data_IF_480293127603
#
_entry.id   IF_480293127603
#
_cell.length_a   1.000
_cell.length_b   1.000
_cell.length_c   1.000
_cell.angle_alpha   90.00
_cell.angle_beta   90.00
_cell.angle_gamma   90.00
#
_symmetry.space_group_name_H-M   'P 1'
#
loop_
_entity.id
_entity.type
_entity.pdbx_description
1 polymer ?
#
# COMPACT_ATOMS: atom_id res chain seq x y z
N UNK A 1 23.62 22.36 -8.13
CA UNK A 1 22.50 22.22 -7.43
C UNK A 1 21.64 20.92 -8.14
N UNK A 2 22.15 19.86 -8.10
CA UNK A 2 21.30 18.36 -9.07
C UNK A 2 19.93 18.69 -8.89
N UNK A 3 18.97 18.71 -9.86
CA UNK A 3 17.45 18.29 -9.50
C UNK A 3 17.58 16.59 -9.70
N UNK A 4 16.69 16.68 -8.78
CA UNK A 4 16.05 15.62 -8.80
C UNK A 4 15.97 14.26 -10.34
N UNK A 5 15.68 15.02 -10.97
CA UNK A 5 15.53 14.69 -12.54
C UNK A 5 16.26 13.47 -13.24
N UNK A 6 17.60 13.83 -12.51
CA UNK A 6 18.91 13.57 -13.27
C UNK A 6 19.42 12.04 -13.02
N UNK A 7 18.71 11.23 -12.46
CA UNK A 7 18.91 10.17 -11.96
C UNK A 7 17.78 9.10 -12.77
N UNK A 8 18.14 8.13 -13.77
CA UNK A 8 16.79 7.60 -14.61
C UNK A 8 16.60 6.41 -13.73
N UNK A 9 17.47 6.07 -12.58
CA UNK A 9 16.64 4.85 -11.70
C UNK A 9 16.39 5.60 -10.45
N UNK A 10 15.69 6.17 -9.84
CA UNK A 10 15.45 7.16 -8.76
C UNK A 10 13.78 6.80 -9.08
N UNK A 11 13.57 6.28 -8.39
CA UNK A 11 11.75 5.99 -8.52
C UNK A 11 11.16 5.84 -7.36
N UNK A 12 10.93 7.00 -6.77
CA UNK A 12 10.53 7.01 -5.01
C UNK A 12 9.23 6.78 -4.93
N UNK A 13 8.33 6.80 -6.06
CA UNK A 13 6.66 5.86 -5.64
C UNK A 13 7.04 4.61 -5.87
N UNK A 14 7.57 3.90 -6.46
CA UNK A 14 8.01 2.69 -6.67
C UNK A 14 9.15 2.08 -5.53
N UNK A 15 9.73 2.68 -4.52
CA UNK A 15 10.23 2.39 -3.31
C UNK A 15 9.64 2.21 -2.38
N UNK A 16 8.69 3.51 -2.34
CA UNK A 16 7.56 3.59 -1.56
C UNK A 16 5.93 2.46 -2.00
N UNK A 17 6.15 1.89 -3.00
CA UNK A 17 5.38 0.68 -2.92
C UNK A 17 5.60 -0.33 -2.37
N UNK A 18 6.95 -0.96 -2.51
CA UNK A 18 7.81 -1.88 -2.08
C UNK A 18 7.53 -1.99 -0.62
N UNK A 19 7.86 -0.68 -0.08
CA UNK A 19 7.82 -0.59 1.43
C UNK A 19 6.44 -0.95 1.75
N UNK A 20 5.65 -0.42 1.47
CA UNK A 20 4.38 -0.88 1.55
C UNK A 20 3.41 -1.95 1.85
N UNK A 21 3.99 -2.54 0.44
CA UNK A 21 3.78 -3.90 0.07
C UNK A 21 4.65 -4.87 1.43
N UNK A 22 5.41 -4.88 1.41
CA UNK A 22 5.87 -5.70 2.53
C UNK A 22 5.84 -5.31 3.96
N UNK A 23 5.42 -4.13 3.96
CA UNK A 23 4.69 -4.42 5.46
C UNK A 23 2.92 -5.00 5.51
N UNK A 24 2.42 -5.30 4.25
CA UNK A 24 1.24 -6.51 3.74
C UNK A 24 1.58 -7.45 4.19
N UNK A 25 2.52 -8.21 3.47
CA UNK A 25 3.16 -9.48 3.57
C UNK A 25 3.89 -9.89 4.71
N UNK A 26 3.79 -9.00 6.18
CA UNK A 26 4.70 -9.07 7.13
C UNK A 26 3.37 -9.37 8.10
N UNK A 27 2.25 -9.68 7.75
CA UNK A 27 0.90 -9.21 8.83
C UNK A 27 0.41 -9.13 10.16
N UNK A 28 1.45 -8.31 10.19
CA UNK A 28 1.13 -7.33 11.73
C UNK A 28 0.67 -6.25 11.16
N UNK A 29 -0.35 -6.16 12.42
CA UNK A 29 -1.03 -4.50 12.46
C UNK A 29 -0.72 -3.49 12.64
N UNK A 30 0.55 -4.09 13.91
CA UNK A 30 1.47 -2.73 14.66
C UNK A 30 2.17 -2.43 13.38
N UNK A 31 2.63 -2.16 12.66
CA UNK A 31 3.61 -1.87 11.67
C UNK A 31 2.85 -0.84 10.63
N UNK A 32 3.39 0.65 11.31
CA UNK A 32 2.62 2.10 10.30
C UNK A 32 2.91 1.75 9.17
N UNK A 33 2.09 1.49 8.07
CA UNK A 33 2.12 1.81 6.91
C UNK A 33 2.69 3.35 6.28
N UNK A 34 3.94 2.82 5.45
CA UNK A 34 4.52 4.36 5.20
C UNK A 34 3.83 4.87 4.29
N UNK A 35 3.93 6.76 4.56
CA UNK A 35 3.33 7.84 3.55
C UNK A 35 3.86 8.03 2.55
N UNK A 36 3.14 7.90 1.72
CA UNK A 36 4.36 9.10 0.00
C UNK A 36 4.11 10.12 0.22
N UNK A 37 5.16 10.65 0.71
CA UNK A 37 5.50 12.31 0.54
C UNK A 37 6.39 12.72 -0.61
N UNK A 38 6.16 12.56 -1.26
CA UNK A 38 7.23 12.37 -2.84
C UNK A 38 6.32 13.14 -3.90
N UNK A 39 6.99 13.56 -5.04
CA UNK A 39 6.06 14.07 -6.18
C UNK A 39 4.82 13.02 -6.82
N UNK A 40 3.77 13.78 -6.73
CA UNK A 40 2.17 13.16 -6.98
C UNK A 40 2.04 13.09 -8.39
N UNK A 41 1.89 12.51 -8.99
CA UNK A 41 1.44 12.86 -10.33
C UNK A 41 0.14 11.38 -10.79
N UNK A 42 -0.68 11.79 -11.92
CA UNK A 42 -1.63 11.18 -12.06
C UNK A 42 -1.74 9.87 -12.57
N UNK A 43 -0.51 8.97 -12.28
CA UNK A 43 -0.22 7.43 -12.67
C UNK A 43 -0.07 6.81 -11.02
N UNK A 44 0.71 7.83 -10.27
CA UNK A 44 0.65 7.38 -8.79
C UNK A 44 -0.35 7.54 -7.96
N UNK A 45 -1.41 8.59 -8.24
CA UNK A 45 -2.69 8.51 -8.01
C UNK A 45 -3.62 7.43 -8.44
N UNK A 46 -3.55 7.23 -9.47
CA UNK A 46 -4.38 6.22 -10.05
C UNK A 46 -4.42 4.84 -9.43
N UNK A 47 -2.32 4.46 -9.19
CA UNK A 47 -2.20 3.26 -8.46
C UNK A 47 -2.78 3.15 -7.16
N UNK A 48 -2.48 4.40 -6.29
CA UNK A 48 -2.64 4.57 -4.64
C UNK A 48 -4.57 4.25 -4.83
N UNK A 49 -4.92 4.86 -5.24
CA UNK A 49 -6.54 4.73 -5.75
C UNK A 49 -6.70 3.52 -5.76
N UNK A 50 -6.32 2.50 -6.71
CA UNK A 50 -6.83 1.28 -7.06
C UNK A 50 -6.29 0.23 -6.05
N UNK A 51 -4.82 0.28 -5.18
CA UNK A 51 -4.09 -0.32 -4.43
C UNK A 51 -5.21 0.14 -2.85
N UNK A 52 -5.80 1.52 -2.53
CA UNK A 52 -6.98 1.34 -1.76
C UNK A 52 -8.10 0.75 -1.75
N UNK A 53 -8.73 0.51 -2.86
CA UNK A 53 -9.72 -0.38 -3.67
C UNK A 53 -9.75 -1.76 -2.88
N UNK A 54 -8.61 -2.20 -3.48
CA UNK A 54 -8.58 -3.45 -3.23
C UNK A 54 -8.23 -3.58 -1.73
N UNK A 55 -7.31 -3.25 -0.56
CA UNK A 55 -6.99 -3.32 0.64
C UNK A 55 -8.56 -2.87 1.52
N UNK A 56 -9.55 -2.29 0.61
CA UNK A 56 -10.69 -2.19 1.62
C UNK A 56 -11.79 -3.17 1.65
N UNK A 57 -11.91 -4.13 0.12
CA UNK A 57 -12.73 -5.49 -0.39
C UNK A 57 -11.68 -6.39 0.75
N UNK A 58 -10.64 -6.48 0.63
CA UNK A 58 -9.83 -7.61 1.33
C UNK A 58 -10.23 -7.57 2.79
N UNK A 59 -10.43 -6.15 3.33
CA UNK A 59 -10.31 -6.43 5.04
C UNK A 59 -12.23 -6.73 4.98
N UNK A 60 -12.73 -6.07 4.11
CA UNK A 60 -14.30 -6.54 4.29
C UNK A 60 -14.07 -8.26 4.26
N UNK A 61 -13.29 -8.73 3.14
CA UNK A 61 -13.71 -10.18 2.96
C UNK A 61 -12.93 -10.90 4.40
N UNK A 62 -12.08 -10.27 4.90
CA UNK A 62 -11.72 -10.86 6.46
C UNK A 62 -12.59 -10.53 7.33
N UNK A 63 -13.26 -9.61 7.97
CA UNK A 63 -13.95 -9.22 8.66
C UNK A 63 -15.48 -10.63 8.27
N UNK A 64 -15.74 -10.75 7.32
CA UNK A 64 -16.99 -11.65 7.02
C UNK A 64 -16.16 -13.30 7.61
N UNK A 65 -14.97 -13.28 6.86
CA UNK A 65 -14.49 -14.82 7.38
C UNK A 65 -14.33 -15.02 8.59
N UNK A 66 -13.79 -13.92 9.62
CA UNK A 66 -13.93 -14.32 10.70
C UNK A 66 -15.13 -14.19 11.71
N UNK A 67 -16.28 -13.52 11.05
CA UNK A 67 -17.86 -13.64 11.82
C UNK A 67 -18.01 -15.08 11.83
N UNK A 68 -18.10 -15.38 10.26
CA UNK A 68 -17.89 -16.83 10.16
C UNK A 68 -17.40 -18.08 10.70
N UNK A 69 -16.38 -18.13 11.04
CA UNK A 69 -15.17 -18.98 11.33
C UNK A 69 -16.09 -18.73 12.86
N UNK A 70 -16.26 -17.69 13.75
CA UNK A 70 -16.62 -17.44 15.21
C UNK A 70 -18.01 -17.99 15.04
N UNK A 71 -18.84 -17.53 14.47
CA UNK A 71 -20.20 -18.25 14.18
C UNK A 71 -19.98 -20.14 14.79
N UNK A 72 -18.84 -20.59 13.70
CA UNK A 72 -18.46 -22.26 13.62
C UNK A 72 -17.94 -22.58 15.10
N UNK A 73 -17.39 -21.64 15.94
CA UNK A 73 -16.46 -22.26 17.26
C UNK A 73 -17.68 -22.40 17.96
#
# INVERSE_FOLDING_TARGET
MATFDDNPGYQPFIDHLIAALSVYELGTVTTPVPHYNGPIDWKTTSISRSIQAIARRMRTAEEAYNTIKAAES
#
